data_IF_502772840795
#
_entry.id   IF_502772840795
#
_cell.length_a   1.000
_cell.length_b   1.000
_cell.length_c   1.000
_cell.angle_alpha   90.00
_cell.angle_beta   90.00
_cell.angle_gamma   90.00
#
_symmetry.space_group_name_H-M   'P 1'
#
loop_
_entity.id
_entity.type
_entity.pdbx_description
1 polymer ?
#
# COMPACT_ATOMS: atom_id res chain seq x y z
N UNK A 1 10.59 -15.52 1.30
CA UNK A 1 9.49 -14.89 2.59
C UNK A 1 9.51 -13.57 1.52
N UNK A 2 7.92 -13.45 2.24
CA UNK A 2 7.21 -12.38 1.74
C UNK A 2 7.53 -11.19 2.24
N UNK A 3 8.24 -10.43 1.78
CA UNK A 3 8.54 -8.85 1.94
C UNK A 3 7.26 -7.75 2.01
N UNK A 4 6.90 -7.35 2.89
CA UNK A 4 5.45 -6.69 3.13
C UNK A 4 6.13 -5.01 3.75
N UNK A 5 5.49 -4.17 3.34
CA UNK A 5 5.67 -2.95 3.70
C UNK A 5 4.48 -2.16 4.50
N UNK A 6 4.71 -1.68 5.36
CA UNK A 6 3.72 -0.32 5.86
C UNK A 6 3.01 0.69 4.89
N UNK A 7 1.85 1.26 5.13
CA UNK A 7 1.27 2.02 4.05
C UNK A 7 2.44 3.33 4.41
N UNK A 8 2.86 3.65 5.95
CA UNK A 8 3.88 4.57 5.61
C UNK A 8 5.11 4.15 4.83
N UNK A 9 5.41 3.15 4.86
CA UNK A 9 6.62 2.88 4.47
C UNK A 9 6.70 2.82 2.88
N UNK A 10 5.55 2.21 2.11
CA UNK A 10 5.28 2.33 1.05
C UNK A 10 4.67 3.72 0.28
N UNK A 11 4.19 4.75 1.00
CA UNK A 11 4.01 6.14 0.93
C UNK A 11 5.20 6.69 0.25
N UNK A 12 6.13 6.89 1.39
CA UNK A 12 7.41 7.30 1.02
C UNK A 12 8.49 6.55 -0.23
N UNK A 13 7.93 5.66 -0.28
CA UNK A 13 8.65 4.68 -1.30
C UNK A 13 8.76 5.21 -2.67
N UNK A 14 6.88 5.37 -2.85
CA UNK A 14 6.53 5.89 -4.05
C UNK A 14 6.97 7.52 -4.16
N UNK A 15 7.08 8.04 -3.14
CA UNK A 15 7.04 9.58 -3.46
C UNK A 15 8.81 10.06 -4.11
N UNK A 16 9.35 8.78 -3.40
CA UNK A 16 10.78 9.01 -3.81
C UNK A 16 11.31 8.61 -5.32
N UNK A 17 10.01 7.62 -6.20
CA UNK A 17 9.74 7.44 -7.07
C UNK A 17 9.26 8.66 -7.66
N UNK A 18 8.60 9.70 -7.10
CA UNK A 18 7.99 10.59 -8.08
C UNK A 18 6.71 10.62 -7.89
N UNK A 19 5.82 9.84 -7.04
CA UNK A 19 4.73 9.58 -7.22
C UNK A 19 3.76 10.23 -5.88
N UNK A 20 3.33 11.30 -5.99
CA UNK A 20 3.05 12.07 -4.10
C UNK A 20 1.66 11.64 -4.12
N UNK A 21 1.51 10.35 -2.96
CA UNK A 21 0.74 9.43 -2.43
C UNK A 21 0.98 9.96 -1.06
N UNK A 22 -0.17 10.34 -0.66
CA UNK A 22 -0.21 10.36 1.25
C UNK A 22 -0.98 9.02 1.66
N UNK A 23 -0.80 8.67 2.67
CA UNK A 23 -0.55 7.32 3.22
C UNK A 23 -2.41 6.94 3.30
N UNK A 24 -3.08 7.99 3.84
CA UNK A 24 -4.97 8.17 3.46
C UNK A 24 -4.77 7.84 2.40
N UNK A 25 -4.95 8.56 1.37
CA UNK A 25 -4.98 8.31 -0.35
C UNK A 25 -4.85 7.16 -0.61
N UNK A 26 -3.30 6.19 -0.15
CA UNK A 26 -3.15 4.62 -0.88
C UNK A 26 -3.99 4.15 0.07
N UNK A 27 -3.89 4.54 1.11
CA UNK A 27 -5.48 3.35 1.81
C UNK A 27 -6.54 3.10 1.07
N UNK A 28 -6.84 4.29 0.87
CA UNK A 28 -8.38 4.36 0.21
C UNK A 28 -8.28 3.53 -1.65
N UNK A 29 -7.39 3.78 -2.10
CA UNK A 29 -6.98 2.78 -3.24
C UNK A 29 -6.58 1.34 -3.12
N UNK A 30 -6.05 1.30 -1.75
CA UNK A 30 -6.20 -0.25 -2.19
C UNK A 30 -7.09 -0.89 -1.13
N UNK A 31 -8.02 0.03 -0.69
CA UNK A 31 -9.65 -0.42 -0.60
C UNK A 31 -10.18 -0.71 -1.40
N UNK A 32 -10.35 0.02 -2.64
CA UNK A 32 -11.25 0.33 -3.83
C UNK A 32 -10.50 -0.76 -4.70
N UNK A 33 -8.78 -1.24 -4.78
CA UNK A 33 -8.65 -1.85 -5.20
C UNK A 33 -8.18 -1.88 -6.57
N UNK A 34 -8.07 -0.39 -6.75
CA UNK A 34 -7.11 0.91 -7.60
C UNK A 34 -5.61 0.22 -7.64
N UNK A 35 -4.86 -0.20 -6.87
CA UNK A 35 -3.45 -0.25 -6.60
C UNK A 35 -3.50 -2.04 -6.50
N UNK A 36 -2.93 -2.96 -7.74
CA UNK A 36 -2.27 -4.41 -7.22
C UNK A 36 -1.34 -4.75 -6.62
N UNK A 37 -0.43 -3.78 -5.70
CA UNK A 37 0.72 -4.09 -5.13
C UNK A 37 0.30 -4.64 -3.49
N UNK A 38 -0.87 -4.59 -3.38
CA UNK A 38 -0.97 -4.60 -1.59
C UNK A 38 -2.45 -4.77 -1.59
N UNK A 39 -2.86 -5.13 -0.17
CA UNK A 39 -4.49 -5.85 -0.58
C UNK A 39 -4.62 -5.17 0.78
N UNK A 40 -6.28 -4.52 1.29
CA UNK A 40 -6.77 -4.19 2.13
C UNK A 40 -8.04 -4.90 2.62
N UNK A 41 -7.41 -5.49 4.26
CA UNK A 41 -8.07 -6.86 4.96
C UNK A 41 -9.00 -5.84 6.14
N UNK A 42 -10.35 -5.92 5.96
CA UNK A 42 -11.34 -5.08 6.77
C UNK A 42 -11.44 -6.50 8.02
N UNK A 43 -11.61 -5.61 9.29
CA UNK A 43 -11.39 -6.05 10.42
C UNK A 43 -13.43 -5.61 11.43
N UNK A 44 -13.39 -6.19 12.14
CA UNK A 44 -14.27 -5.64 13.04
C UNK A 44 -14.09 -4.19 13.42
N UNK A 45 -12.72 -4.05 13.75
CA UNK A 45 -12.82 -2.70 14.23
C UNK A 45 -11.47 -1.89 13.76
N UNK A 46 -10.98 -2.27 12.68
CA UNK A 46 -9.80 -1.79 11.57
C UNK A 46 -9.80 -2.35 10.46
N UNK A 47 -8.77 -1.33 9.57
CA UNK A 47 -8.40 -2.34 8.22
C UNK A 47 -7.05 -2.45 8.81
N UNK A 48 -6.54 -3.31 8.17
CA UNK A 48 -4.92 -3.92 8.21
C UNK A 48 -4.54 -3.58 6.64
N UNK A 49 -3.62 -3.29 6.45
CA UNK A 49 -3.08 -2.98 5.00
C UNK A 49 -1.77 -4.07 4.46
N UNK A 50 -1.65 -4.52 3.80
CA UNK A 50 -0.51 -5.60 3.35
C UNK A 50 0.24 -5.23 1.97
N UNK A 51 1.11 -4.71 2.12
CA UNK A 51 2.03 -4.10 0.78
C UNK A 51 3.05 -4.74 0.28
N UNK A 52 3.00 -5.32 -0.78
CA UNK A 52 4.16 -6.55 -1.35
C UNK A 52 5.03 -5.68 -1.84
N UNK A 53 6.36 -5.93 -1.59
CA UNK A 53 8.01 -4.75 -1.97
C UNK A 53 7.66 -5.61 -3.36
N UNK A 54 7.65 -6.70 -3.66
CA UNK A 54 7.88 -7.33 -5.05
C UNK A 54 7.20 -6.42 -6.24
N UNK A 55 5.83 -6.63 -5.76
CA UNK A 55 4.85 -5.83 -6.45
C UNK A 55 4.68 -4.43 -6.47
N UNK A 56 5.10 -3.64 -5.68
CA UNK A 56 5.32 -2.74 -5.82
C UNK A 56 6.65 -1.94 -6.78
N UNK A 57 7.65 -2.59 -6.38
CA UNK A 57 8.55 -2.80 -7.37
C UNK A 57 8.27 -2.76 -9.18
N UNK A 58 7.42 -3.75 -8.98
CA UNK A 58 7.66 -3.83 -10.74
C UNK A 58 6.16 -3.36 -10.78
N UNK A 59 5.52 -2.76 -9.94
CA UNK A 59 4.54 -1.91 -10.87
C UNK A 59 5.15 -0.01 -10.97
#
# INVERSE_FOLDING_TARGET
MIETMTLHQASKYLRDKGLSLCSDTLADGLEQGVYPFGVCIRTDRSRVFQIFKKKLDAW
#
